data_IF_315451459434
#
_entry.id   IF_315451459434
#
_cell.length_a   1.000
_cell.length_b   1.000
_cell.length_c   1.000
_cell.angle_alpha   90.00
_cell.angle_beta   90.00
_cell.angle_gamma   90.00
#
_symmetry.space_group_name_H-M   'P 1'
#
loop_
_entity.id
_entity.type
_entity.pdbx_description
1 polymer ?
#
# COMPACT_ATOMS: atom_id res chain seq x y z
N UNK A 1 -17.16 18.09 12.45
CA UNK A 1 -16.48 16.52 13.83
C UNK A 1 -15.33 17.96 14.19
N UNK A 2 -14.96 17.98 15.10
CA UNK A 2 -14.01 18.52 16.08
C UNK A 2 -12.65 17.29 15.98
N UNK A 3 -11.34 17.80 16.08
CA UNK A 3 -10.60 17.00 16.89
C UNK A 3 -10.53 16.15 18.16
N UNK A 4 -11.01 16.86 19.02
CA UNK A 4 -12.00 16.44 20.49
C UNK A 4 -12.91 15.22 20.40
N UNK A 5 -13.47 15.69 19.05
CA UNK A 5 -14.98 14.48 18.75
C UNK A 5 -14.22 13.27 18.34
N UNK A 6 -13.40 13.55 17.30
CA UNK A 6 -12.24 12.42 16.76
C UNK A 6 -12.08 11.73 17.60
N UNK A 7 -11.01 12.02 18.54
CA UNK A 7 -10.21 11.16 19.38
C UNK A 7 -11.29 10.17 20.19
N UNK A 8 -12.41 11.17 20.77
CA UNK A 8 -13.26 10.82 21.52
C UNK A 8 -14.32 9.07 20.44
N UNK A 9 -14.20 9.32 19.39
CA UNK A 9 -14.24 8.27 18.37
C UNK A 9 -13.70 7.25 18.39
N UNK A 10 -12.39 7.50 18.02
CA UNK A 10 -11.38 6.39 18.03
C UNK A 10 -11.12 5.56 19.31
N UNK A 11 -11.29 5.98 20.74
CA UNK A 11 -11.19 5.36 21.56
C UNK A 11 -12.17 4.88 22.15
N UNK A 12 -13.32 5.24 22.19
CA UNK A 12 -14.86 4.47 22.07
C UNK A 12 -15.15 2.87 21.33
N UNK A 13 -14.61 3.29 20.08
CA UNK A 13 -14.70 2.37 19.20
C UNK A 13 -13.34 1.41 18.47
N UNK A 14 -11.94 2.00 19.13
CA UNK A 14 -10.74 1.07 19.14
C UNK A 14 -10.14 0.88 20.10
N UNK A 15 -10.36 1.43 20.84
CA UNK A 15 -9.32 1.18 22.55
C UNK A 15 -10.35 0.94 23.55
N UNK A 16 -11.71 1.23 23.94
CA UNK A 16 -12.68 0.67 24.92
C UNK A 16 -12.60 -0.89 25.11
N UNK A 17 -11.83 -1.45 26.08
CA UNK A 17 -11.89 -0.55 27.43
C UNK A 17 -10.08 0.22 27.70
N UNK A 18 -9.38 -0.14 26.71
CA UNK A 18 -8.28 0.12 27.31
C UNK A 18 -8.47 2.06 26.40
N UNK A 19 -7.24 2.76 26.70
CA UNK A 19 -6.96 4.30 26.84
C UNK A 19 -5.78 4.21 25.51
N UNK A 20 -6.02 4.98 24.62
CA UNK A 20 -5.20 5.50 23.97
C UNK A 20 -3.75 6.07 24.05
N UNK A 21 -2.30 5.43 24.26
CA UNK A 21 -1.12 6.20 24.45
C UNK A 21 -1.22 7.44 24.08
N UNK A 22 -0.45 9.00 24.36
CA UNK A 22 0.34 9.53 23.63
C UNK A 22 0.66 9.29 22.36
N UNK A 23 1.61 8.16 21.91
CA UNK A 23 2.04 7.97 20.92
C UNK A 23 1.01 7.86 20.22
N UNK A 24 0.08 6.94 20.06
CA UNK A 24 -1.42 6.05 19.28
C UNK A 24 -2.18 8.16 19.03
N UNK A 25 -2.32 8.50 20.01
CA UNK A 25 -3.07 9.85 19.86
C UNK A 25 -2.46 11.21 19.30
N UNK A 26 -1.13 11.30 18.99
CA UNK A 26 -0.28 12.18 18.04
C UNK A 26 -0.30 11.06 16.86
N UNK A 27 -0.30 9.77 16.69
CA UNK A 27 -0.43 8.91 15.10
C UNK A 27 -2.12 9.48 14.66
N UNK A 28 -2.98 9.03 15.19
CA UNK A 28 -4.31 9.44 14.91
C UNK A 28 -4.38 11.30 14.76
N UNK A 29 -4.13 12.20 15.29
CA UNK A 29 -4.07 13.13 15.28
C UNK A 29 -3.43 13.50 13.49
N UNK A 30 -2.06 13.03 13.18
CA UNK A 30 -1.58 13.04 11.58
C UNK A 30 -2.68 12.30 10.59
N UNK A 31 -3.67 11.34 10.88
CA UNK A 31 -4.51 10.97 10.33
C UNK A 31 -5.79 11.61 10.21
N UNK A 32 -6.17 12.77 11.23
CA UNK A 32 -7.19 13.60 11.52
C UNK A 32 -6.87 14.92 10.42
N UNK A 33 -5.58 15.49 10.55
CA UNK A 33 -5.56 16.59 9.54
C UNK A 33 -4.89 16.22 7.93
N UNK A 34 -4.60 14.81 7.74
CA UNK A 34 -4.12 14.03 5.88
C UNK A 34 -5.27 13.41 5.48
N UNK A 35 -6.38 12.89 6.09
CA UNK A 35 -7.09 12.15 5.20
C UNK A 35 -8.61 12.81 5.56
N UNK A 36 -9.70 12.59 4.95
CA UNK A 36 -10.98 12.80 5.28
C UNK A 36 -11.51 11.82 6.05
N UNK A 37 -12.65 12.68 7.03
CA UNK A 37 -13.45 11.56 8.27
C UNK A 37 -13.81 10.30 7.87
N UNK A 38 -14.62 10.67 6.48
CA UNK A 38 -15.26 9.08 6.23
C UNK A 38 -14.66 7.75 5.65
N UNK A 39 -13.48 8.41 5.37
CA UNK A 39 -11.82 7.63 4.43
C UNK A 39 -11.72 6.74 6.08
N UNK A 40 -11.25 7.80 7.29
CA UNK A 40 -10.71 7.19 8.23
C UNK A 40 -11.09 6.03 8.57
N UNK A 41 -12.82 6.62 9.07
CA UNK A 41 -13.67 5.78 9.66
C UNK A 41 -14.12 4.05 9.38
N UNK A 42 -13.96 4.69 7.67
CA UNK A 42 -13.67 3.25 6.79
C UNK A 42 -12.48 2.19 6.91
N UNK A 43 -11.88 2.87 7.19
CA UNK A 43 -9.96 2.32 7.64
C UNK A 43 -10.50 1.68 8.92
N UNK A 44 -10.70 2.41 9.74
CA UNK A 44 -10.99 1.69 11.09
C UNK A 44 -11.72 0.64 10.98
N UNK A 45 -12.79 0.81 10.46
CA UNK A 45 -13.64 -0.45 10.21
C UNK A 45 -13.54 -1.52 9.47
N UNK A 46 -12.57 -1.28 8.61
CA UNK A 46 -11.45 -2.51 8.29
C UNK A 46 -10.63 -3.14 8.99
N UNK A 47 -10.01 -2.36 9.67
CA UNK A 47 -9.22 -2.67 10.88
C UNK A 47 -9.73 -3.75 11.93
N UNK A 48 -10.51 -2.92 12.61
CA UNK A 48 -10.99 -3.56 13.80
C UNK A 48 -12.00 -4.79 12.87
N UNK A 49 -12.92 -5.29 11.69
CA UNK A 49 -12.92 -6.58 11.50
C UNK A 49 -12.18 -7.40 10.96
N UNK A 50 -10.73 -6.86 10.84
CA UNK A 50 -9.62 -7.99 10.80
C UNK A 50 -8.62 -8.09 11.43
N UNK A 51 -8.26 -7.09 12.43
CA UNK A 51 -7.41 -7.82 13.42
C UNK A 51 -7.84 -7.95 15.07
N UNK A 52 -9.08 -7.37 15.36
CA UNK A 52 -9.84 -7.45 16.65
C UNK A 52 -10.38 -8.65 17.04
N UNK A 53 -9.94 -9.57 18.06
CA UNK A 53 -10.35 -10.49 18.43
C UNK A 53 -10.67 -10.43 19.81
N UNK A 54 -11.76 -11.18 20.56
CA UNK A 54 -12.62 -10.61 21.50
C UNK A 54 -12.58 -12.35 22.41
N UNK A 55 -12.62 -11.74 23.86
CA UNK A 55 -12.12 -12.70 25.04
C UNK A 55 -14.02 -12.87 25.12
N UNK A 56 -13.77 -14.56 26.17
CA UNK A 56 -15.00 -14.62 26.83
C UNK A 56 -16.30 -13.53 27.15
N UNK A 57 -15.61 -12.75 27.12
CA UNK A 57 -17.06 -11.22 27.75
C UNK A 57 -17.00 -10.83 26.32
N UNK A 58 -16.87 -11.16 25.60
CA UNK A 58 -16.71 -10.39 23.85
C UNK A 58 -16.21 -8.66 24.29
N UNK A 59 -15.11 -8.63 25.13
CA UNK A 59 -14.47 -7.44 25.03
C UNK A 59 -13.38 -7.86 24.07
N UNK A 60 -12.53 -6.65 23.48
CA UNK A 60 -11.34 -6.99 22.59
C UNK A 60 -10.55 -7.55 23.69
N UNK A 61 -9.67 -8.09 22.89
CA UNK A 61 -8.23 -8.26 23.43
C UNK A 61 -7.12 -7.04 23.45
N UNK A 62 -6.39 -7.01 24.40
CA UNK A 62 -5.15 -5.72 24.29
C UNK A 62 -3.75 -6.34 23.33
N UNK A 63 -3.74 -7.56 23.00
CA UNK A 63 -3.16 -7.73 22.57
C UNK A 63 -3.58 -7.87 20.72
N UNK A 64 -5.12 -7.76 20.47
CA UNK A 64 -5.61 -7.94 19.16
C UNK A 64 -5.52 -6.04 18.80
N UNK A 65 -6.32 -5.51 19.81
CA UNK A 65 -5.82 -3.87 19.96
C UNK A 65 -4.52 -2.81 19.31
N UNK A 66 -3.43 -3.96 20.32
CA UNK A 66 -2.30 -3.07 19.89
C UNK A 66 -1.64 -3.52 17.98
N UNK A 67 -2.39 -5.02 18.17
CA UNK A 67 -2.02 -5.33 16.05
C UNK A 67 -2.28 -3.93 15.60
N UNK A 68 -3.93 -4.11 16.11
CA UNK A 68 -4.29 -3.14 14.97
C UNK A 68 -3.85 -2.05 15.11
N UNK A 69 -3.44 -1.21 16.34
CA UNK A 69 -2.46 -0.06 16.25
C UNK A 69 -1.77 0.28 15.20
N UNK A 70 -0.91 -0.53 15.21
CA UNK A 70 0.63 -1.08 14.64
C UNK A 70 -0.25 -1.65 12.88
N UNK A 71 -1.15 -1.64 12.41
CA UNK A 71 -1.31 -1.71 10.93
C UNK A 71 -2.23 -0.89 10.46
N UNK A 72 -3.04 0.00 11.48
CA UNK A 72 -4.00 0.94 10.93
C UNK A 72 -3.27 2.49 9.90
N UNK A 73 -1.80 2.35 10.18
CA UNK A 73 -1.24 3.06 9.13
C UNK A 73 -1.62 2.94 7.87
N UNK A 74 -0.83 1.64 7.80
CA UNK A 74 -0.88 0.90 6.16
C UNK A 74 -1.90 0.69 6.09
N UNK A 75 -2.86 0.56 6.74
CA UNK A 75 -4.14 -0.13 6.08
C UNK A 75 -4.81 1.91 5.36
N UNK A 76 -4.23 2.66 6.32
CA UNK A 76 -4.99 3.93 5.92
C UNK A 76 -4.08 4.22 4.28
N UNK A 77 -2.64 3.81 4.53
CA UNK A 77 -1.59 4.64 3.71
C UNK A 77 -2.25 3.61 2.04
N UNK A 78 -2.44 2.16 2.40
CA UNK A 78 -2.32 1.42 1.13
C UNK A 78 -4.22 1.80 0.40
N UNK A 79 -5.05 1.95 1.07
CA UNK A 79 -6.27 2.54 0.92
C UNK A 79 -6.46 4.34 0.35
N UNK A 80 -5.32 4.53 0.88
CA UNK A 80 -5.05 5.88 0.29
C UNK A 80 -3.91 6.02 -1.51
N UNK A 81 -3.36 5.30 -1.25
CA UNK A 81 -2.57 4.59 -2.20
C UNK A 81 -3.07 4.22 -3.33
N UNK A 82 -3.06 5.20 -4.74
CA UNK A 82 -3.98 4.92 -6.12
C UNK A 82 -3.25 3.51 -6.53
N UNK A 83 -4.21 2.85 -7.10
CA UNK A 83 -3.98 1.11 -6.73
C UNK A 83 -2.81 0.90 -7.97
N UNK A 84 -2.33 1.79 -8.90
CA UNK A 84 -0.98 1.54 -9.46
C UNK A 84 0.35 1.61 -8.60
N UNK A 85 0.28 2.34 -7.54
CA UNK A 85 1.50 2.07 -6.53
C UNK A 85 1.28 0.78 -5.45
N UNK A 86 0.10 0.66 -5.40
CA UNK A 86 -0.10 -0.89 -4.64
C UNK A 86 0.57 -2.06 -5.34
N UNK A 87 0.07 -1.87 -6.81
CA UNK A 87 1.06 -3.25 -7.47
C UNK A 87 2.34 -3.00 -7.46
N UNK A 88 2.70 -1.58 -7.73
CA UNK A 88 4.16 -1.61 -7.37
C UNK A 88 5.04 -2.13 -6.15
N UNK A 89 4.65 -1.78 -4.96
CA UNK A 89 4.63 -1.94 -3.86
C UNK A 89 4.34 -3.93 -3.54
N UNK A 90 3.61 -3.90 -4.21
CA UNK A 90 2.99 -6.06 -4.23
C UNK A 90 4.58 -6.51 -5.26
N UNK A 91 4.89 -5.88 -6.08
CA UNK A 91 5.97 -6.50 -7.13
C UNK A 91 7.14 -6.51 -6.32
N UNK A 92 7.25 -5.67 -5.49
CA UNK A 92 8.97 -4.74 -4.63
C UNK A 92 9.04 -6.02 -3.91
N UNK A 93 7.81 -6.35 -3.15
CA UNK A 93 7.43 -7.26 -2.06
C UNK A 93 8.11 -9.19 -2.64
N UNK A 94 7.20 -9.09 -3.83
CA UNK A 94 7.43 -10.20 -4.44
C UNK A 94 8.73 -10.51 -5.16
N UNK A 95 9.32 -9.59 -5.49
CA UNK A 95 11.21 -9.31 -5.53
C UNK A 95 12.12 -10.03 -4.95
N UNK A 96 11.65 -9.28 -3.72
CA UNK A 96 12.23 -9.50 -2.92
C UNK A 96 12.42 -10.63 -1.66
N UNK A 97 11.56 -11.36 -2.16
CA UNK A 97 11.72 -12.58 -1.54
C UNK A 97 12.12 -14.02 -2.74
N UNK A 98 12.09 -13.72 -4.44
CA UNK A 98 12.38 -14.01 -5.12
C UNK A 98 13.75 -14.36 -5.59
N UNK A 99 14.38 -12.90 -5.41
CA UNK A 99 15.51 -12.58 -6.30
C UNK A 99 16.74 -12.47 -5.05
N UNK A 100 17.67 -13.22 -4.86
CA UNK A 100 18.86 -12.47 -4.33
C UNK A 100 19.23 -11.60 -4.91
N UNK A 101 19.96 -10.65 -4.04
CA UNK A 101 20.41 -8.94 -4.55
C UNK A 101 19.43 -7.96 -4.86
N UNK A 102 18.08 -8.69 -4.86
CA UNK A 102 16.77 -7.18 -5.05
C UNK A 102 17.11 -5.99 -4.58
N UNK A 103 17.09 -4.88 -5.59
CA UNK A 103 17.11 -3.62 -4.76
C UNK A 103 16.26 -2.95 -5.36
N UNK A 104 15.06 -2.53 -3.97
CA UNK A 104 13.73 -1.77 -4.03
C UNK A 104 13.96 -0.80 -4.65
N UNK A 105 15.34 0.18 -4.46
CA UNK A 105 16.00 1.61 -4.68
C UNK A 105 15.56 1.37 -6.85
N UNK A 106 16.52 0.83 -7.30
CA UNK A 106 16.72 0.48 -8.55
C UNK A 106 14.97 -0.21 -9.21
N UNK A 107 14.88 -1.30 -8.61
CA UNK A 107 13.25 -1.98 -8.94
C UNK A 107 12.72 -0.46 -9.38
N UNK A 108 12.16 0.49 -7.58
CA UNK A 108 10.93 1.06 -8.11
C UNK A 108 11.29 2.29 -9.41
N UNK A 109 12.92 2.96 -9.79
CA UNK A 109 12.74 3.56 -10.85
C UNK A 109 12.50 2.93 -11.67
N UNK A 110 13.19 1.53 -12.21
CA UNK A 110 12.23 0.76 -13.24
C UNK A 110 10.79 0.79 -13.73
N UNK A 111 10.26 0.59 -12.86
CA UNK A 111 8.56 0.36 -12.48
C UNK A 111 7.80 2.22 -12.97
N UNK A 112 8.58 3.21 -12.30
CA UNK A 112 8.23 4.33 -12.75
C UNK A 112 8.56 4.69 -13.51
N UNK A 113 9.49 4.42 -14.39
CA UNK A 113 9.82 4.50 -15.92
C UNK A 113 8.67 3.95 -16.62
N UNK A 114 8.13 2.86 -16.32
CA UNK A 114 7.63 1.98 -17.38
C UNK A 114 6.11 2.88 -17.13
N UNK A 115 5.95 3.12 -15.74
CA UNK A 115 4.65 3.52 -15.85
C UNK A 115 4.45 5.09 -16.55
N UNK A 116 5.61 5.71 -16.68
CA UNK A 116 5.97 7.38 -17.48
C UNK A 116 5.22 6.82 -18.27
N UNK A 117 6.03 5.77 -19.10
CA UNK A 117 5.97 5.54 -20.88
C UNK A 117 4.62 4.94 -20.99
N UNK A 118 4.27 4.09 -20.38
CA UNK A 118 2.59 3.94 -20.59
C UNK A 118 1.53 5.18 -20.67
N UNK A 119 1.39 6.00 -19.35
CA UNK A 119 0.83 6.93 -19.26
C UNK A 119 0.65 7.73 -20.53
N UNK A 120 1.14 7.66 -21.83
CA UNK A 120 1.65 7.81 -22.95
C UNK A 120 0.23 7.64 -23.63
N UNK A 121 -0.71 6.67 -23.43
CA UNK A 121 -1.15 6.28 -24.19
C UNK A 121 -2.83 5.17 -23.18
N UNK A 122 -1.84 5.21 -22.18
CA UNK A 122 -3.36 4.59 -21.21
C UNK A 122 -3.43 5.20 -19.89
N UNK A 123 -4.66 4.81 -19.64
CA UNK A 123 -5.49 5.53 -17.60
C UNK A 123 -4.66 4.17 -16.75
N UNK A 124 -4.27 5.35 -15.49
CA UNK A 124 -4.59 4.30 -14.51
C UNK A 124 -4.65 2.79 -14.21
N UNK A 125 -6.23 2.95 -14.73
CA UNK A 125 -6.73 1.87 -14.73
C UNK A 125 -6.05 0.50 -15.36
N UNK A 126 -5.91 0.52 -16.80
CA UNK A 126 -5.16 -0.23 -17.23
C UNK A 126 -3.58 -0.16 -16.91
N UNK A 127 -2.75 0.44 -16.53
CA UNK A 127 -2.01 0.13 -16.22
C UNK A 127 -1.57 -0.48 -14.57
N UNK A 128 -2.59 0.11 -13.91
CA UNK A 128 -2.98 -1.29 -12.36
C UNK A 128 -2.85 -2.68 -13.30
N UNK A 129 -3.79 -3.11 -14.11
CA UNK A 129 -4.19 -4.03 -14.73
C UNK A 129 -2.61 -4.87 -15.26
N UNK A 130 -1.99 -4.60 -16.05
CA UNK A 130 -0.70 -4.51 -16.73
C UNK A 130 0.03 -4.91 -15.42
N UNK A 131 0.43 -3.90 -14.77
CA UNK A 131 1.26 -4.16 -13.39
C UNK A 131 1.32 -5.74 -12.75
N UNK A 132 -0.46 -5.79 -11.97
CA UNK A 132 -0.53 -6.81 -11.78
C UNK A 132 -0.90 -8.39 -12.42
N UNK A 133 -0.52 -8.25 -13.92
CA UNK A 133 -1.13 -9.56 -14.44
C UNK A 133 0.58 -9.78 -15.23
N UNK A 134 0.90 -9.04 -16.12
CA UNK A 134 2.13 -8.68 -16.33
C UNK A 134 3.65 -8.74 -15.80
N UNK A 135 3.82 -7.52 -15.56
CA UNK A 135 4.77 -7.05 -14.29
C UNK A 135 4.97 -8.55 -13.65
N UNK A 136 3.87 -8.77 -12.78
CA UNK A 136 4.23 -9.71 -11.69
C UNK A 136 4.77 -11.32 -12.12
N UNK A 137 3.79 -11.13 -13.37
CA UNK A 137 4.45 -12.63 -14.44
C UNK A 137 5.80 -12.75 -14.32
N UNK A 138 6.29 -11.51 -15.42
CA UNK A 138 7.51 -11.09 -15.57
C UNK A 138 8.44 -11.25 -14.03
N UNK A 139 7.86 -11.18 -13.10
CA UNK A 139 8.36 -11.20 -11.55
C UNK A 139 8.76 -12.27 -10.98
N UNK A 140 7.96 -13.11 -11.48
CA UNK A 140 7.78 -14.69 -11.11
C UNK A 140 8.55 -15.63 -12.15
N UNK A 141 8.93 -14.86 -13.31
CA UNK A 141 9.17 -16.03 -14.38
C UNK A 141 10.72 -15.65 -14.72
N UNK A 142 11.06 -14.56 -14.07
CA UNK A 142 12.70 -14.33 -14.47
C UNK A 142 13.65 -15.25 -13.19
N UNK A 143 14.48 -15.86 -13.69
CA UNK A 143 15.43 -16.27 -12.72
C UNK A 143 15.53 -16.00 -11.75
N UNK A 144 16.35 -14.87 -12.28
CA UNK A 144 17.35 -13.88 -10.93
C UNK A 144 17.24 -12.54 -11.54
N UNK A 145 17.57 -11.36 -9.92
CA UNK A 145 17.42 -9.98 -10.71
C UNK A 145 17.84 -9.29 -11.65
N UNK A 146 18.98 -9.89 -12.12
CA UNK A 146 19.89 -9.18 -13.20
C UNK A 146 18.74 -9.59 -14.58
N UNK A 147 18.05 -10.67 -14.85
CA UNK A 147 17.28 -10.74 -15.74
C UNK A 147 16.21 -10.27 -15.61
N UNK A 148 15.42 -9.91 -14.56
CA UNK A 148 14.10 -8.80 -14.17
C UNK A 148 14.52 -8.00 -14.73
N UNK A 149 16.05 -7.57 -14.66
CA UNK A 149 16.16 -5.75 -14.77
C UNK A 149 16.47 -5.76 -16.21
N UNK A 150 16.63 -6.99 -17.03
CA UNK A 150 17.05 -6.55 -18.32
C UNK A 150 15.73 -6.90 -19.45
N UNK A 151 14.47 -7.53 -18.80
CA UNK A 151 13.63 -8.04 -19.10
C UNK A 151 12.60 -6.84 -19.00
N UNK A 152 12.72 -6.01 -17.98
CA UNK A 152 11.72 -4.63 -17.70
C UNK A 152 12.30 -3.56 -18.68
N UNK A 153 13.92 -3.52 -19.09
CA UNK A 153 14.13 -2.23 -19.42
C UNK A 153 13.85 -2.55 -21.14
N UNK A 154 14.13 -3.67 -21.52
CA UNK A 154 13.86 -4.46 -22.38
C UNK A 154 12.31 -3.62 -23.36
N UNK A 155 11.53 -4.20 -22.13
CA UNK A 155 10.19 -3.85 -22.56
C UNK A 155 9.73 -2.22 -22.76
N UNK A 156 10.56 -1.28 -21.76
CA UNK A 156 9.99 0.08 -21.43
C UNK A 156 11.19 0.53 -22.46
N UNK A 157 12.18 0.34 -23.48
CA UNK A 157 12.61 0.83 -24.52
C UNK A 157 11.83 0.26 -25.88
N UNK A 158 11.33 -0.93 -26.05
CA UNK A 158 10.49 -1.01 -26.75
C UNK A 158 9.05 -0.44 -27.15
N UNK A 159 8.35 -0.13 -25.76
CA UNK A 159 6.89 0.91 -25.54
C UNK A 159 7.84 2.38 -25.95
N UNK A 160 8.95 2.64 -25.76
CA UNK A 160 8.93 3.82 -25.54
C UNK A 160 9.30 4.45 -27.52
N UNK A 161 10.19 3.50 -28.16
CA UNK A 161 10.40 3.50 -29.52
C UNK A 161 8.58 3.30 -30.01
N UNK A 162 7.83 2.54 -29.55
CA UNK A 162 6.37 2.95 -30.22
C UNK A 162 5.62 4.48 -30.07
N UNK A 163 6.17 4.69 -28.54
CA UNK A 163 5.03 6.00 -28.06
C UNK A 163 6.00 7.06 -28.54
N UNK A 164 7.21 7.21 -28.75
CA UNK A 164 7.93 8.08 -29.11
C UNK A 164 8.95 7.61 -30.30
N UNK A 165 8.51 7.61 -31.49
CA UNK A 165 8.95 7.33 -33.33
C UNK A 165 9.63 8.28 -33.18
N UNK A 166 9.91 10.06 -32.96
CA UNK A 166 10.77 11.14 -33.27
C UNK A 166 11.27 11.20 -32.70
N UNK A 167 12.21 10.74 -31.59
CA UNK A 167 13.22 11.33 -30.94
C UNK A 167 14.51 10.46 -31.61
#
# INVERSE_FOLDING_TARGET
MTYYDFINFVESKVTFPFSLSLKNRKQFGFYYYKYSMEFIKECIEIGVRRYFRYDANKMPTQESVNEFLNKIGGILHNRNTMPVYQAIDYIQNLGRKRHMGWNNIIARRILDGYIRVLLKKWDYEKINMELRDHVVMITKESRDWSEWVATMTDIIEEIAVEYWPNI
#
